data_IF_829050922653
#
_entry.id   IF_829050922653
#
_cell.length_a   1.000
_cell.length_b   1.000
_cell.length_c   1.000
_cell.angle_alpha   90.00
_cell.angle_beta   90.00
_cell.angle_gamma   90.00
#
_symmetry.space_group_name_H-M   'P 1'
#
loop_
_entity.id
_entity.type
_entity.pdbx_description
1 polymer ?
#
# COMPACT_ATOMS: atom_id res chain seq x y z
N UNK A 1 -41.72 32.22 15.81
CA UNK A 1 -41.62 30.30 15.77
C UNK A 1 -40.89 29.83 14.57
N UNK A 2 -39.42 30.14 14.33
CA UNK A 2 -38.94 29.69 13.36
C UNK A 2 -38.62 27.73 13.40
N UNK A 3 -38.83 27.29 12.43
CA UNK A 3 -38.73 25.85 12.41
C UNK A 3 -37.36 25.42 12.57
N UNK A 4 -36.36 25.66 12.86
CA UNK A 4 -34.85 25.11 13.05
C UNK A 4 -34.95 23.74 13.35
N UNK A 5 -35.14 22.69 12.50
CA UNK A 5 -35.33 21.47 12.55
C UNK A 5 -34.35 20.38 11.04
N UNK A 6 -34.10 21.02 10.64
CA UNK A 6 -33.55 20.93 9.05
C UNK A 6 -32.31 20.73 9.36
N UNK A 7 -31.21 20.61 10.20
CA UNK A 7 -30.04 20.44 10.17
C UNK A 7 -28.68 19.20 9.91
N UNK A 8 -29.37 18.16 9.07
CA UNK A 8 -28.50 17.33 8.39
C UNK A 8 -27.19 17.44 7.90
N UNK A 9 -26.27 17.83 8.86
CA UNK A 9 -24.54 17.77 8.26
C UNK A 9 -24.76 16.05 8.11
N UNK A 10 -24.69 16.18 6.28
CA UNK A 10 -24.06 15.35 6.05
C UNK A 10 -22.11 15.60 5.77
N UNK A 11 -21.76 15.06 6.97
CA UNK A 11 -20.11 14.83 6.89
C UNK A 11 -19.64 14.04 5.85
N UNK A 12 -19.38 14.42 4.70
CA UNK A 12 -19.15 13.38 3.78
C UNK A 12 -17.07 13.00 4.13
N UNK A 13 -16.93 12.06 5.10
CA UNK A 13 -15.44 11.64 4.98
C UNK A 13 -14.98 11.02 3.67
N UNK A 14 -13.86 11.73 3.55
CA UNK A 14 -12.66 11.07 2.74
C UNK A 14 -11.87 10.40 2.90
N UNK A 15 -12.06 9.19 2.46
CA UNK A 15 -11.27 7.74 3.22
C UNK A 15 -9.75 7.48 1.90
N UNK A 16 -8.76 8.19 2.23
CA UNK A 16 -7.72 8.30 1.21
C UNK A 16 -6.84 7.17 1.92
N UNK A 17 -7.17 6.16 1.45
CA UNK A 17 -7.36 4.49 1.22
C UNK A 17 -5.74 4.79 0.33
N UNK A 18 -4.32 4.53 0.71
CA UNK A 18 -3.25 3.89 -0.31
C UNK A 18 -2.81 2.48 0.03
N UNK A 19 -2.54 1.33 -0.96
CA UNK A 19 -2.50 0.08 -0.73
C UNK A 19 -1.19 -0.04 -1.95
N UNK A 20 -0.10 -0.88 -1.39
CA UNK A 20 0.52 -1.19 -2.17
C UNK A 20 -0.09 -2.72 -2.15
N UNK A 21 0.43 -3.29 -3.37
CA UNK A 21 0.43 -4.83 -4.08
C UNK A 21 1.66 -5.52 -4.51
N UNK A 22 1.85 -6.35 -4.11
CA UNK A 22 3.12 -7.14 -4.31
C UNK A 22 2.54 -8.63 -5.26
N UNK A 23 3.28 -8.35 -6.68
CA UNK A 23 2.30 -9.40 -7.90
C UNK A 23 2.46 -10.51 -7.23
N UNK A 24 3.91 -11.10 -7.15
CA UNK A 24 4.29 -12.08 -7.10
C UNK A 24 4.62 -12.59 -5.56
N UNK A 25 4.03 -13.41 -5.25
CA UNK A 25 4.01 -14.05 -3.47
C UNK A 25 5.02 -14.51 -3.20
N UNK A 26 5.18 -16.15 -4.14
CA UNK A 26 6.05 -17.02 -3.48
C UNK A 26 6.60 -17.67 -5.39
N UNK A 27 8.10 -17.64 -4.96
CA UNK A 27 9.05 -17.98 -6.67
C UNK A 27 9.77 -18.97 -6.16
N UNK A 28 10.01 -19.90 -6.28
CA UNK A 28 11.47 -20.90 -6.76
C UNK A 28 11.91 -20.85 -8.18
N UNK A 29 13.69 -20.07 -7.87
CA UNK A 29 14.53 -20.05 -8.82
C UNK A 29 15.46 -20.73 -8.55
N UNK A 30 16.27 -20.87 -9.62
CA UNK A 30 17.41 -21.88 -9.50
C UNK A 30 18.92 -20.62 -8.61
N UNK A 31 19.45 -21.29 -7.87
CA UNK A 31 20.96 -20.41 -7.41
C UNK A 31 21.36 -19.92 -8.73
N UNK A 32 21.81 -18.53 -8.55
CA UNK A 32 22.27 -17.49 -9.51
C UNK A 32 21.24 -16.94 -10.67
N UNK A 33 20.01 -17.26 -10.58
CA UNK A 33 19.49 -16.83 -11.21
C UNK A 33 19.11 -15.56 -11.15
N UNK A 34 18.50 -14.28 -11.84
CA UNK A 34 18.08 -13.49 -11.25
C UNK A 34 16.14 -13.36 -11.38
N UNK A 35 15.81 -12.91 -10.44
CA UNK A 35 14.64 -12.51 -9.92
C UNK A 35 13.77 -11.17 -10.35
N UNK A 36 12.78 -10.69 -10.66
CA UNK A 36 12.49 -9.53 -10.74
C UNK A 36 10.63 -9.25 -10.00
N UNK A 37 10.45 -8.67 -8.82
CA UNK A 37 9.73 -8.25 -7.89
C UNK A 37 8.97 -7.01 -9.01
N UNK A 38 7.45 -7.82 -8.51
CA UNK A 38 6.59 -6.04 -9.08
C UNK A 38 5.86 -5.81 -7.74
N UNK A 39 5.54 -4.40 -7.63
CA UNK A 39 4.77 -3.79 -6.95
C UNK A 39 4.05 -2.66 -7.69
N UNK A 40 3.02 -2.23 -7.38
CA UNK A 40 2.35 -1.51 -7.76
C UNK A 40 1.36 -1.23 -6.58
N UNK A 41 0.73 0.66 -6.85
CA UNK A 41 0.27 1.34 -5.82
C UNK A 41 -1.27 1.74 -6.33
N UNK A 42 -2.06 1.59 -5.51
CA UNK A 42 -3.52 2.21 -5.95
C UNK A 42 -3.79 3.50 -4.83
N UNK A 43 -4.81 4.42 -5.29
CA UNK A 43 -4.90 5.59 -4.43
C UNK A 43 -4.45 6.17 -4.48
N UNK A 44 -2.82 6.59 -5.12
CA UNK A 44 -2.26 7.54 -5.13
C UNK A 44 -1.07 7.53 -6.25
N UNK A 45 0.22 7.91 -6.24
CA UNK A 45 1.04 7.76 -7.42
C UNK A 45 2.36 7.27 -6.57
N UNK A 46 2.85 6.28 -7.35
CA UNK A 46 3.90 5.72 -6.30
C UNK A 46 5.37 6.86 -6.61
N UNK A 47 5.63 7.89 -7.08
CA UNK A 47 6.44 8.34 -7.93
C UNK A 47 6.09 9.68 -6.84
N UNK A 48 5.40 10.09 -5.99
CA UNK A 48 5.73 11.42 -4.80
C UNK A 48 6.23 11.02 -3.58
N UNK A 49 6.42 9.05 -3.23
CA UNK A 49 7.03 8.85 -2.53
C UNK A 49 8.06 8.02 -2.49
N UNK A 50 9.18 7.65 -1.61
CA UNK A 50 10.25 7.24 -1.66
C UNK A 50 9.64 5.62 -1.47
N UNK A 51 10.17 4.59 -2.43
CA UNK A 51 10.05 3.34 -2.52
C UNK A 51 11.33 2.54 -2.06
N UNK A 52 11.11 1.42 -0.96
CA UNK A 52 12.08 1.29 -0.73
C UNK A 52 11.96 -0.50 -0.48
N UNK A 53 12.68 -1.62 -0.69
CA UNK A 53 12.24 -3.20 -0.67
C UNK A 53 12.86 -3.30 0.90
N UNK A 54 12.46 -4.27 1.05
CA UNK A 54 12.76 -5.08 2.18
C UNK A 54 12.35 -7.01 2.09
N UNK A 55 13.62 -7.20 2.74
CA UNK A 55 13.40 -8.91 3.23
C UNK A 55 13.31 -9.39 4.42
N UNK A 56 12.10 -10.14 4.99
CA UNK A 56 12.64 -10.75 6.40
C UNK A 56 13.07 -11.89 5.69
N UNK A 57 14.07 -12.32 7.00
CA UNK A 57 14.40 -13.17 6.94
C UNK A 57 13.90 -14.38 7.72
N UNK A 58 14.68 -15.32 7.81
CA UNK A 58 13.63 -16.84 8.80
C UNK A 58 13.22 -16.04 10.34
N UNK A 59 13.78 -15.10 11.19
CA UNK A 59 13.48 -14.45 12.42
C UNK A 59 12.67 -13.17 11.89
N UNK A 60 12.24 -12.95 11.44
CA UNK A 60 10.93 -12.37 10.95
C UNK A 60 11.45 -10.54 11.02
N UNK A 61 12.74 -10.11 11.10
CA UNK A 61 13.19 -8.68 10.74
C UNK A 61 13.47 -8.29 9.40
N UNK A 62 12.69 -7.18 9.44
CA UNK A 62 12.32 -6.61 8.36
C UNK A 62 14.33 -5.89 7.68
N UNK A 63 15.15 -6.85 6.59
CA UNK A 63 16.37 -5.54 6.49
C UNK A 63 16.14 -5.31 4.77
N UNK A 64 16.66 -3.90 4.52
CA UNK A 64 16.46 -3.73 3.62
C UNK A 64 17.27 -3.97 2.83
N UNK A 65 17.22 -3.93 1.08
CA UNK A 65 17.79 -4.36 0.41
C UNK A 65 18.27 -3.23 -0.38
#
# INVERSE_FOLDING_TARGET
SWSDRGLFFLTAAVTGQVALEQHIRELAVREGAGVTFQCSMSGDSMSDYYMLWYRQGPGGSLEWI
#
